data_IF_414338224428
#
_entry.id   IF_414338224428
#
_cell.length_a   1.000
_cell.length_b   1.000
_cell.length_c   1.000
_cell.angle_alpha   90.00
_cell.angle_beta   90.00
_cell.angle_gamma   90.00
#
_symmetry.space_group_name_H-M   'P 1'
#
loop_
_entity.id
_entity.type
_entity.pdbx_description
1 polymer ?
#
# COMPACT_ATOMS: atom_id res chain seq x y z
N UNK A 1 11.26 -26.14 4.11
CA UNK A 1 10.88 -25.07 4.40
C UNK A 1 11.13 -23.57 4.55
N UNK A 2 12.81 -23.89 3.94
CA UNK A 2 13.05 -22.33 3.55
C UNK A 2 12.17 -21.16 2.98
N UNK A 3 12.28 -19.92 3.53
CA UNK A 3 11.56 -19.15 2.80
C UNK A 3 11.98 -17.96 3.09
N UNK A 4 12.17 -17.53 1.63
CA UNK A 4 12.98 -16.44 1.53
C UNK A 4 11.93 -15.27 0.74
N UNK A 5 12.33 -13.87 1.33
CA UNK A 5 11.85 -12.66 1.45
C UNK A 5 12.58 -11.94 -0.15
N UNK A 6 11.65 -11.69 -1.05
CA UNK A 6 12.34 -11.05 -1.69
C UNK A 6 11.14 -9.48 -2.26
N UNK A 7 11.85 -8.78 -3.27
CA UNK A 7 10.67 -7.59 -3.63
C UNK A 7 9.91 -8.10 -5.12
N UNK A 8 8.60 -7.93 -5.06
CA UNK A 8 8.12 -8.47 -6.29
C UNK A 8 8.35 -7.58 -7.15
N UNK A 9 8.06 -8.05 -8.43
CA UNK A 9 8.81 -7.65 -9.92
C UNK A 9 6.91 -7.51 -10.65
N UNK A 10 7.34 -6.93 -11.36
CA UNK A 10 5.80 -6.73 -12.28
C UNK A 10 5.30 -8.16 -12.66
N UNK A 11 6.13 -9.09 -13.51
CA UNK A 11 6.04 -10.12 -13.54
C UNK A 11 5.29 -11.07 -12.67
N UNK A 12 5.08 -10.86 -11.41
CA UNK A 12 4.57 -11.57 -10.35
C UNK A 12 3.21 -11.56 -10.00
N UNK A 13 2.65 -10.10 -10.65
CA UNK A 13 1.22 -9.69 -10.44
C UNK A 13 0.14 -10.30 -10.03
N UNK A 14 0.37 -11.16 -11.35
CA UNK A 14 -0.98 -11.65 -11.81
C UNK A 14 -1.03 -13.22 -10.83
N UNK A 15 0.23 -13.59 -10.36
CA UNK A 15 0.65 -15.07 -9.02
C UNK A 15 0.18 -14.46 -7.78
N UNK A 16 0.08 -13.04 -7.62
CA UNK A 16 -0.48 -12.24 -6.26
C UNK A 16 -1.52 -12.32 -6.51
N UNK A 17 -2.29 -11.60 -7.47
CA UNK A 17 -3.42 -11.57 -7.40
C UNK A 17 -4.30 -12.84 -7.43
N UNK A 18 -4.08 -13.76 -7.62
CA UNK A 18 -4.47 -15.31 -7.85
C UNK A 18 -4.62 -15.58 -6.08
N UNK A 19 -3.45 -15.25 -5.55
CA UNK A 19 -3.21 -15.46 -4.00
C UNK A 19 -3.88 -14.79 -3.57
N UNK A 20 -4.47 -13.55 -3.43
CA UNK A 20 -5.25 -13.01 -2.81
C UNK A 20 -6.99 -13.48 -2.78
N UNK A 21 -7.22 -14.12 -4.16
CA UNK A 21 -8.52 -14.06 -3.62
C UNK A 21 -8.28 -16.13 -3.23
N UNK A 22 -7.79 -16.17 -3.46
CA UNK A 22 -7.12 -18.10 -2.82
C UNK A 22 -7.42 -17.70 -1.50
N UNK A 23 -6.92 -16.75 -0.84
CA UNK A 23 -6.81 -16.58 1.15
C UNK A 23 -7.57 -15.61 1.07
N UNK A 24 -7.78 -15.00 0.83
CA UNK A 24 -9.36 -13.75 1.03
C UNK A 24 -10.54 -14.30 0.15
N UNK A 25 -10.98 -15.42 0.94
CA UNK A 25 -12.38 -16.54 0.56
C UNK A 25 -13.48 -16.31 1.57
N UNK A 26 -13.80 -15.22 1.77
CA UNK A 26 -14.84 -15.09 3.33
C UNK A 26 -15.61 -14.21 2.41
N UNK A 27 -16.96 -14.64 2.93
CA UNK A 27 -17.63 -13.53 2.23
C UNK A 27 -18.21 -12.16 2.18
N UNK A 28 -17.32 -11.31 2.91
CA UNK A 28 -17.28 -10.00 2.99
C UNK A 28 -15.90 -9.80 1.79
N UNK A 29 -14.65 -10.46 1.70
CA UNK A 29 -13.90 -9.91 0.52
C UNK A 29 -14.59 -10.32 -0.87
N UNK A 30 -15.42 -11.53 -0.92
CA UNK A 30 -15.92 -12.20 -1.82
C UNK A 30 -16.74 -11.58 -2.54
N UNK A 31 -17.81 -10.35 -1.63
CA UNK A 31 -18.49 -9.18 -2.08
C UNK A 31 -18.06 -8.32 -2.33
N UNK A 32 -16.72 -7.48 -1.87
CA UNK A 32 -16.25 -6.46 -2.43
C UNK A 32 -15.39 -6.75 -3.61
N UNK A 33 -14.67 -7.83 -3.75
CA UNK A 33 -13.98 -8.54 -4.70
C UNK A 33 -14.47 -9.80 -5.40
N UNK A 34 -15.69 -9.67 -6.39
CA UNK A 34 -15.79 -10.85 -6.61
C UNK A 34 -14.84 -11.77 -7.77
N UNK A 35 -14.93 -13.10 -7.43
CA UNK A 35 -13.97 -14.02 -8.45
C UNK A 35 -14.32 -13.79 -10.13
N UNK A 36 -14.22 -12.42 -10.82
CA UNK A 36 -14.43 -12.50 -11.95
C UNK A 36 -12.93 -12.19 -12.80
N UNK A 37 -12.85 -12.35 -14.13
CA UNK A 37 -11.19 -12.16 -14.45
C UNK A 37 -11.06 -10.37 -14.82
N UNK A 38 -11.99 -9.67 -14.93
CA UNK A 38 -11.92 -8.28 -14.95
C UNK A 38 -11.64 -8.05 -13.19
N UNK A 39 -12.26 -8.54 -12.58
CA UNK A 39 -11.25 -7.41 -11.09
C UNK A 39 -9.91 -8.37 -10.96
N UNK A 40 -10.34 -9.79 -11.31
CA UNK A 40 -8.25 -10.52 -11.09
C UNK A 40 -7.36 -9.34 -12.02
N UNK A 41 -7.96 -8.90 -13.27
CA UNK A 41 -6.92 -8.46 -14.12
C UNK A 41 -6.83 -7.20 -13.59
N UNK A 42 -7.83 -6.02 -13.02
CA UNK A 42 -7.81 -5.31 -11.83
C UNK A 42 -6.68 -4.25 -11.18
N UNK A 43 -6.72 -6.53 -10.28
CA UNK A 43 -6.06 -6.24 -9.45
C UNK A 43 -4.35 -6.47 -9.92
N UNK A 44 -4.26 -7.29 -10.74
CA UNK A 44 -2.84 -7.08 -11.59
C UNK A 44 -2.61 -5.82 -11.41
N UNK A 45 -3.25 -4.99 -12.30
CA UNK A 45 -2.57 -3.41 -12.83
C UNK A 45 -2.72 -2.59 -11.40
N UNK A 46 -3.22 -2.72 -10.35
CA UNK A 46 -3.30 -2.11 -9.59
C UNK A 46 -1.63 -2.76 -8.80
N UNK A 47 -1.26 -3.77 -8.26
CA UNK A 47 -0.30 -4.28 -7.85
C UNK A 47 0.79 -3.47 -8.26
N UNK A 48 0.70 -3.80 -9.98
CA UNK A 48 2.18 -2.96 -10.93
C UNK A 48 2.21 -1.58 -10.97
N UNK A 49 0.63 -0.92 -10.74
CA UNK A 49 1.04 0.14 -10.62
C UNK A 49 1.64 0.97 -8.95
N UNK A 50 1.48 -0.21 -8.08
CA UNK A 50 2.03 -0.12 -6.31
C UNK A 50 4.21 -0.56 -6.21
N UNK A 51 3.70 -1.46 -7.10
CA UNK A 51 5.33 -1.40 -7.62
C UNK A 51 5.83 -0.26 -8.17
N UNK A 52 5.98 0.55 -8.71
CA UNK A 52 6.79 1.42 -9.64
C UNK A 52 6.06 2.75 -8.12
N UNK A 53 5.83 2.87 -7.49
CA UNK A 53 5.30 4.06 -6.39
C UNK A 53 6.22 3.78 -5.48
N UNK A 54 7.04 4.71 -5.33
CA UNK A 54 8.27 4.63 -4.32
C UNK A 54 7.80 5.25 -2.81
N UNK A 55 6.55 4.82 -2.84
CA UNK A 55 6.46 4.79 -1.04
C UNK A 55 5.70 3.88 -1.08
N UNK A 56 5.81 2.92 -1.67
CA UNK A 56 5.25 1.33 -1.36
C UNK A 56 6.43 0.54 -1.64
N UNK A 57 6.13 -0.24 -0.73
CA UNK A 57 6.74 -2.06 -0.84
C UNK A 57 6.10 -3.25 -1.00
N UNK A 58 6.17 -4.09 -1.71
CA UNK A 58 5.44 -5.19 -2.53
C UNK A 58 6.37 -6.18 -2.25
N UNK A 59 6.45 -7.21 -0.97
CA UNK A 59 7.37 -8.45 -1.10
C UNK A 59 6.65 -9.54 -1.30
N UNK A 60 7.55 -10.21 -1.79
CA UNK A 60 6.78 -11.79 -2.26
C UNK A 60 7.88 -12.47 -1.13
N UNK A 61 6.84 -13.70 -0.75
CA UNK A 61 7.69 -15.11 0.04
C UNK A 61 7.95 -16.40 -0.98
N UNK A 62 8.88 -16.51 -1.31
CA UNK A 62 9.70 -17.70 -2.02
C UNK A 62 9.65 -19.49 -0.88
N UNK A 63 8.79 -20.28 -1.50
CA UNK A 63 9.01 -21.42 -1.07
C UNK A 63 10.46 -21.72 -2.00
N UNK A 64 11.64 -22.29 -1.45
CA UNK A 64 12.68 -22.80 -2.65
C UNK A 64 12.83 -24.12 -2.53
N UNK A 65 11.98 -25.08 -1.75
CA UNK A 65 11.74 -26.40 -1.45
C UNK A 65 10.98 -26.61 -2.55
N UNK A 66 9.76 -25.82 -3.08
CA UNK A 66 8.68 -26.36 -3.81
C UNK A 66 8.65 -26.96 -4.85
N UNK A 67 8.15 -28.09 -5.30
CA UNK A 67 8.64 -29.20 -6.24
C UNK A 67 7.90 -28.32 -7.91
N UNK A 68 8.57 -27.88 -8.77
CA UNK A 68 7.90 -27.72 -9.67
C UNK A 68 7.04 -29.10 -10.46
N UNK A 69 7.00 -30.27 -10.08
CA UNK A 69 6.44 -31.71 -10.86
C UNK A 69 5.36 -31.31 -9.46
N UNK A 70 4.79 -30.73 -8.15
CA UNK A 70 3.44 -31.18 -7.81
C UNK A 70 2.57 -29.89 -8.02
N UNK A 71 2.94 -28.85 -9.18
CA UNK A 71 2.53 -27.68 -9.15
C UNK A 71 1.97 -26.86 -8.32
N UNK A 72 3.30 -27.01 -6.69
CA UNK A 72 3.04 -26.06 -6.35
C UNK A 72 3.40 -24.64 -6.05
N UNK A 73 2.63 -23.72 -5.45
CA UNK A 73 3.39 -22.37 -5.76
C UNK A 73 4.57 -21.61 -5.36
N UNK A 74 5.56 -21.63 -6.44
CA UNK A 74 7.01 -21.05 -5.68
C UNK A 74 6.44 -19.79 -5.07
N UNK A 75 5.48 -18.44 -4.91
CA UNK A 75 5.19 -17.81 -4.58
C UNK A 75 4.30 -18.40 -3.58
N UNK A 76 4.15 -18.16 -1.93
CA UNK A 76 3.31 -18.86 -0.83
C UNK A 76 2.57 -17.49 -0.49
N UNK A 77 3.31 -16.46 -0.51
CA UNK A 77 2.69 -15.12 0.22
C UNK A 77 3.45 -13.99 -0.34
N UNK A 78 2.54 -12.93 0.26
CA UNK A 78 2.81 -11.58 0.23
C UNK A 78 2.98 -10.83 1.04
N UNK A 79 3.19 -9.62 1.02
CA UNK A 79 3.14 -8.24 1.55
C UNK A 79 3.06 -6.78 0.79
N UNK A 80 1.87 -6.34 1.05
CA UNK A 80 1.94 -4.34 0.53
C UNK A 80 2.00 -3.73 1.80
N UNK A 81 3.26 -2.99 1.86
CA UNK A 81 3.48 -2.14 2.68
C UNK A 81 3.62 -0.30 1.89
N UNK A 82 2.66 -0.01 3.14
CA UNK A 82 2.81 1.59 2.71
C UNK A 82 4.25 2.58 3.53
N UNK A 83 4.73 3.33 2.89
CA UNK A 83 5.61 4.05 3.84
C UNK A 83 4.78 5.96 4.55
N UNK A 84 5.32 5.95 5.44
CA UNK A 84 5.17 7.37 5.90
C UNK A 84 5.20 8.30 4.77
N UNK A 85 4.83 9.42 4.67
CA UNK A 85 4.70 10.68 4.09
C UNK A 85 6.44 11.49 4.65
N UNK A 86 7.10 11.42 3.22
CA UNK A 86 8.29 12.64 3.79
C UNK A 86 8.01 13.30 4.53
N UNK A 87 9.13 13.76 6.08
CA UNK A 87 8.82 14.42 6.72
C UNK A 87 9.24 16.10 5.91
N UNK A 88 8.26 16.71 5.16
CA UNK A 88 8.46 18.22 4.89
C UNK A 88 9.40 19.16 5.92
N UNK A 89 10.70 19.03 5.49
CA UNK A 89 11.10 19.93 6.31
C UNK A 89 10.97 22.01 6.03
N UNK A 90 10.57 22.01 5.30
CA UNK A 90 10.06 23.25 4.54
C UNK A 90 9.47 23.98 5.83
N UNK A 91 9.67 25.11 6.23
CA UNK A 91 9.29 26.40 7.13
C UNK A 91 8.18 26.81 6.97
N UNK A 92 6.90 26.64 7.51
CA UNK A 92 5.60 27.12 7.08
C UNK A 92 5.19 28.44 7.07
N UNK A 93 5.33 28.98 5.66
CA UNK A 93 4.25 30.05 5.94
C UNK A 93 3.35 29.87 5.07
N UNK A 94 2.36 30.35 5.84
CA UNK A 94 1.04 31.06 5.46
C UNK A 94 -0.40 30.12 4.66
N UNK A 95 -0.95 30.25 5.66
CA UNK A 95 -2.64 29.84 4.84
C UNK A 95 -3.24 30.33 3.65
N UNK A 96 -3.16 29.62 2.64
CA UNK A 96 -4.08 29.01 1.93
C UNK A 96 -5.67 29.05 1.97
N UNK A 97 -6.80 29.50 2.11
CA UNK A 97 -7.73 29.55 1.92
C UNK A 97 -7.90 29.45 0.31
N UNK A 98 -8.02 28.59 -0.20
CA UNK A 98 -8.24 28.10 -1.49
C UNK A 98 -8.11 27.11 -2.43
N UNK A 99 -9.26 26.65 -2.69
CA UNK A 99 -8.97 24.72 -3.42
C UNK A 99 -8.51 24.97 -4.21
N UNK A 100 -6.86 24.57 -3.44
CA UNK A 100 -5.79 23.96 -4.08
C UNK A 100 -5.99 22.39 -4.08
N UNK A 101 -6.21 22.01 -5.58
CA UNK A 101 -6.26 20.34 -6.07
C UNK A 101 -4.43 20.25 -5.55
N UNK A 102 -4.02 19.92 -4.37
CA UNK A 102 -2.83 19.22 -3.77
C UNK A 102 -2.78 18.11 -5.30
N UNK A 103 -1.63 18.48 -6.28
CA UNK A 103 -1.52 17.55 -6.84
C UNK A 103 -1.30 15.95 -5.89
N UNK A 104 -2.16 15.28 -6.09
CA UNK A 104 -2.70 13.79 -5.52
C UNK A 104 -1.98 12.47 -6.58
N UNK A 105 -2.05 13.33 -7.95
CA UNK A 105 -2.21 12.38 -9.08
C UNK A 105 -1.11 11.62 -9.55
N UNK A 106 0.33 11.89 -8.91
CA UNK A 106 1.59 11.35 -9.26
C UNK A 106 1.87 10.43 -7.87
N UNK A 107 0.89 10.18 -7.05
CA UNK A 107 1.01 9.17 -5.82
C UNK A 107 -0.18 8.00 -5.25
N UNK A 108 -1.01 8.34 -6.40
CA UNK A 108 -2.17 7.62 -6.43
C UNK A 108 -1.98 5.99 -6.16
N UNK A 109 -2.95 5.66 -4.76
CA UNK A 109 -2.22 3.61 -4.50
C UNK A 109 -2.74 3.17 -5.16
N UNK A 110 -2.35 1.91 -6.12
CA UNK A 110 -2.80 0.87 -6.57
C UNK A 110 -4.26 0.78 -6.41
N UNK A 111 -4.97 0.24 -5.54
CA UNK A 111 -5.79 0.67 -4.77
C UNK A 111 -6.82 0.78 -4.34
N UNK A 112 -6.77 2.15 -5.90
CA UNK A 112 -7.35 3.49 -5.89
C UNK A 112 -9.00 3.12 -7.12
N UNK A 113 -9.95 3.63 -7.19
CA UNK A 113 -11.17 3.90 -8.21
C UNK A 113 -9.89 4.45 -9.48
N UNK A 114 -10.31 4.00 -10.67
CA UNK A 114 -12.13 3.16 -10.66
C UNK A 114 -12.17 2.00 -10.42
N UNK A 115 -13.21 1.03 -10.00
CA UNK A 115 -13.27 0.02 -9.40
C UNK A 115 -13.67 -0.97 -10.46
N UNK A 116 -13.00 -1.99 -11.23
CA UNK A 116 -13.95 -3.03 -11.77
C UNK A 116 -15.23 -2.79 -11.77
N UNK A 117 -15.99 -3.43 -12.98
CA UNK A 117 -17.92 -3.19 -13.65
C UNK A 117 -18.06 -4.49 -12.29
N UNK A 118 -17.50 -5.59 -12.30
CA UNK A 118 -17.92 -6.60 -11.06
C UNK A 118 -18.14 -6.59 -9.59
N UNK A 119 -17.21 -5.35 -9.10
CA UNK A 119 -17.26 -4.36 -8.43
C UNK A 119 -18.48 -4.08 -7.12
N UNK A 120 -19.11 -4.36 -6.17
CA UNK A 120 -20.28 -3.27 -5.50
C UNK A 120 -18.75 -2.11 -5.27
N UNK A 121 -19.14 -1.11 -6.40
CA UNK A 121 -18.00 0.19 -6.16
C UNK A 121 -18.73 1.02 -4.69
N UNK A 122 -19.67 1.03 -4.26
CA UNK A 122 -20.37 1.57 -3.39
C UNK A 122 -20.06 0.95 -2.02
N UNK A 123 -19.73 -0.07 -1.77
CA UNK A 123 -19.26 -1.05 -0.87
C UNK A 123 -17.28 -0.87 -1.03
N UNK A 124 -16.80 -0.80 -2.37
CA UNK A 124 -15.71 -0.65 -2.11
C UNK A 124 -14.70 1.06 -1.33
N UNK A 125 -16.07 1.76 -2.27
CA UNK A 125 -15.81 3.02 -2.03
C UNK A 125 -16.08 3.40 -0.67
N UNK A 126 -17.18 2.75 0.13
CA UNK A 126 -17.02 3.14 1.69
C UNK A 126 -16.12 2.66 2.65
N UNK A 127 -15.44 1.43 2.40
CA UNK A 127 -14.56 0.37 2.79
C UNK A 127 -13.38 1.19 2.65
N UNK A 128 -13.09 1.81 1.78
CA UNK A 128 -11.08 1.79 1.27
C UNK A 128 -11.45 3.41 1.92
N UNK A 129 -12.25 4.21 1.24
CA UNK A 129 -12.55 5.54 1.50
C UNK A 129 -12.36 5.78 3.07
N UNK A 130 -12.98 5.45 3.97
CA UNK A 130 -13.19 5.10 5.51
C UNK A 130 -11.94 4.60 5.89
N UNK A 131 -11.08 3.69 5.67
CA UNK A 131 -9.76 3.30 5.84
C UNK A 131 -8.74 4.04 5.23
N UNK A 132 -8.99 5.36 4.02
CA UNK A 132 -8.09 6.29 4.13
C UNK A 132 -7.99 7.04 4.73
N UNK A 133 -9.64 7.98 5.23
CA UNK A 133 -9.75 9.15 6.22
C UNK A 133 -8.96 8.51 7.75
N UNK A 134 -9.59 7.05 7.98
CA UNK A 134 -8.73 6.67 9.40
C UNK A 134 -7.16 7.02 9.17
N UNK A 135 -6.47 6.24 8.07
CA UNK A 135 -5.35 6.41 8.15
C UNK A 135 -4.74 7.98 7.78
N UNK A 136 -5.11 9.06 7.29
CA UNK A 136 -5.02 10.60 7.40
C UNK A 136 -5.08 10.75 9.10
N UNK A 137 -6.53 10.40 9.29
CA UNK A 137 -6.55 10.80 10.87
C UNK A 137 -5.56 10.51 11.74
N UNK A 138 -5.04 9.11 11.73
CA UNK A 138 -4.37 8.76 12.85
C UNK A 138 -2.43 9.25 12.44
N UNK A 139 -2.38 8.96 10.61
CA UNK A 139 -0.74 9.16 10.72
C UNK A 139 -0.74 10.37 10.26
N UNK A 140 -1.89 11.51 10.01
CA UNK A 140 -1.26 12.85 9.40
C UNK A 140 -1.10 13.78 10.75
N UNK A 141 -0.97 13.75 11.84
CA UNK A 141 -0.56 14.07 13.11
C UNK A 141 1.20 13.62 13.47
N UNK A 142 1.58 13.02 12.84
CA UNK A 142 3.03 12.41 12.77
C UNK A 142 3.82 13.40 12.16
N UNK A 143 3.58 14.78 12.04
CA UNK A 143 4.23 15.58 11.22
C UNK A 143 5.56 16.47 12.34
N UNK A 144 4.83 15.91 13.58
CA UNK A 144 5.38 17.12 14.44
C UNK A 144 6.28 16.55 15.67
N UNK A 145 7.50 16.77 15.80
CA UNK A 145 8.33 16.79 16.67
C UNK A 145 8.59 15.69 17.92
N UNK A 146 9.48 15.24 17.62
CA UNK A 146 10.82 13.94 18.58
C UNK A 146 11.86 13.91 18.16
N UNK A 147 13.15 14.39 17.76
CA UNK A 147 14.19 14.73 17.28
C UNK A 147 15.20 16.05 17.36
N UNK A 148 15.74 16.20 18.70
CA UNK A 148 16.89 17.17 18.77
C UNK A 148 16.44 18.65 19.26
N UNK A 149 16.66 19.09 20.22
CA UNK A 149 17.53 19.84 21.22
C UNK A 149 17.63 19.59 22.46
N UNK A 150 18.18 18.18 23.40
CA UNK A 150 19.09 18.62 24.55
C UNK A 150 20.30 19.45 24.19
N UNK A 151 20.20 20.70 24.07
CA UNK A 151 21.23 22.11 23.75
C UNK A 151 22.37 21.49 25.80
N UNK A 152 23.12 20.84 25.58
CA UNK A 152 23.82 20.66 27.07
C UNK A 152 24.05 21.85 27.43
N UNK A 153 23.99 22.22 28.94
CA UNK A 153 24.37 22.68 29.60
C UNK A 153 26.01 23.34 29.70
N UNK A 154 26.73 24.20 29.87
CA UNK A 154 28.12 24.37 29.56
C UNK A 154 28.45 24.95 28.94
N UNK A 155 29.03 26.16 29.09
CA UNK A 155 29.72 26.70 30.19
C UNK A 155 30.24 28.37 29.54
N UNK A 156 30.17 29.18 30.56
CA UNK A 156 30.77 30.76 30.67
C UNK A 156 31.04 31.16 32.02
N UNK A 157 32.44 31.19 32.87
CA UNK A 157 32.46 31.88 33.69
C UNK A 157 34.01 32.49 32.93
N UNK A 158 33.33 33.93 32.86
CA UNK A 158 34.49 35.45 32.66
C UNK A 158 33.92 36.22 32.93
#
# INVERSE_FOLDING_TARGET
MPLELHLAIPPDTPTLATLFFTTFSDAFNTKLFPRTPDVHTWWTRALTKDIGNPRKRLLKVIDTDADPARNEPTIVGFALWSLPAPVSNAPTTESKTGSEEIQTDELEDGLSPPWPESCDGALCERFFGSNYEWQVKVMGDKRDASCGEEKRRGDDAG
#
